data_IF_834837157789
#
_entry.id   IF_834837157789
#
_cell.length_a   1.000
_cell.length_b   1.000
_cell.length_c   1.000
_cell.angle_alpha   90.00
_cell.angle_beta   90.00
_cell.angle_gamma   90.00
#
_symmetry.space_group_name_H-M   'P 1'
#
loop_
_entity.id
_entity.type
_entity.pdbx_description
1 polymer ?
#
# COMPACT_ATOMS: atom_id res chain seq x y z
N UNK A 1 -16.41 -14.99 -39.72
CA UNK A 1 -17.93 -15.09 -39.88
C UNK A 1 -18.17 -14.51 -38.51
N UNK A 2 -17.84 -13.39 -38.19
CA UNK A 2 -18.94 -12.49 -36.74
C UNK A 2 -20.64 -13.27 -37.02
N UNK A 3 -20.72 -13.98 -36.06
CA UNK A 3 -22.31 -13.88 -35.86
C UNK A 3 -23.20 -13.03 -35.55
N UNK A 4 -23.90 -12.12 -35.95
CA UNK A 4 -24.47 -11.18 -35.68
C UNK A 4 -25.75 -11.45 -34.84
N UNK A 5 -25.84 -10.92 -33.51
CA UNK A 5 -26.66 -11.21 -32.28
C UNK A 5 -28.03 -11.05 -32.67
N UNK A 6 -28.78 -11.77 -32.53
CA UNK A 6 -30.39 -11.97 -32.87
C UNK A 6 -30.78 -11.19 -31.78
N UNK A 7 -29.92 -10.68 -30.90
CA UNK A 7 -30.67 -10.11 -29.60
C UNK A 7 -32.01 -9.05 -29.87
N UNK A 8 -32.73 -9.27 -29.45
CA UNK A 8 -34.05 -8.11 -29.23
C UNK A 8 -33.34 -6.72 -28.54
N UNK A 9 -34.03 -5.60 -28.93
CA UNK A 9 -33.15 -4.54 -28.03
C UNK A 9 -33.59 -4.35 -26.75
N UNK A 10 -34.54 -5.17 -26.17
CA UNK A 10 -34.69 -5.91 -24.45
C UNK A 10 -33.42 -6.60 -24.21
N UNK A 11 -33.32 -7.06 -24.78
CA UNK A 11 -32.41 -7.89 -24.41
C UNK A 11 -30.85 -7.81 -24.45
N UNK A 12 -30.21 -7.13 -25.56
CA UNK A 12 -29.59 -6.17 -25.18
C UNK A 12 -29.13 -5.29 -23.99
N UNK A 13 -30.35 -4.70 -23.70
CA UNK A 13 -30.08 -3.57 -22.71
C UNK A 13 -30.00 -4.36 -21.94
N UNK A 14 -30.64 -5.87 -20.94
CA UNK A 14 -30.72 -6.23 -20.05
C UNK A 14 -29.23 -6.89 -19.70
N UNK A 15 -28.43 -7.40 -21.43
CA UNK A 15 -26.98 -7.97 -21.12
C UNK A 15 -25.93 -6.69 -20.93
N UNK A 16 -26.31 -5.46 -21.66
CA UNK A 16 -25.18 -4.68 -21.11
C UNK A 16 -25.34 -3.78 -19.82
N UNK A 17 -26.64 -4.07 -19.12
CA UNK A 17 -26.91 -3.89 -17.12
C UNK A 17 -26.16 -5.21 -16.93
N UNK A 18 -26.26 -6.02 -16.98
CA UNK A 18 -25.32 -7.08 -16.10
C UNK A 18 -23.98 -6.86 -16.44
N UNK A 19 -23.52 -6.80 -17.30
CA UNK A 19 -21.99 -6.34 -17.35
C UNK A 19 -21.56 -5.03 -16.78
N UNK A 20 -22.62 -3.69 -16.94
CA UNK A 20 -22.58 -3.19 -16.23
C UNK A 20 -22.22 -3.26 -14.54
N UNK A 21 -23.50 -4.30 -13.98
CA UNK A 21 -23.22 -4.73 -12.33
C UNK A 21 -21.97 -5.49 -11.95
N UNK A 22 -21.76 -6.48 -13.35
CA UNK A 22 -20.17 -7.13 -12.60
C UNK A 22 -19.18 -6.46 -13.04
N UNK A 23 -18.81 -4.86 -13.59
CA UNK A 23 -17.75 -4.40 -13.29
C UNK A 23 -17.64 -3.40 -12.21
N UNK A 24 -19.19 -3.20 -11.99
CA UNK A 24 -18.89 -1.95 -10.27
C UNK A 24 -18.85 -2.92 -9.39
N UNK A 25 -19.20 -4.50 -9.68
CA UNK A 25 -18.72 -5.13 -8.38
C UNK A 25 -20.06 -5.28 -7.97
N UNK A 26 -20.30 -7.06 -7.94
CA UNK A 26 -21.87 -6.85 -8.05
C UNK A 26 -22.62 -6.34 -7.21
N UNK A 27 -23.77 -6.61 -6.48
CA UNK A 27 -24.34 -6.67 -5.26
C UNK A 27 -24.01 -6.89 -4.11
N UNK A 28 -23.04 -7.71 -3.98
CA UNK A 28 -22.49 -8.08 -2.45
C UNK A 28 -21.25 -7.23 -2.54
N UNK A 29 -21.54 -5.77 -2.22
CA UNK A 29 -20.52 -5.10 -1.80
C UNK A 29 -19.43 -5.33 -1.10
N UNK A 30 -18.72 -6.54 -1.92
CA UNK A 30 -17.22 -6.25 -1.59
C UNK A 30 -16.86 -5.60 -1.65
N UNK A 31 -16.97 -4.45 -1.25
CA UNK A 31 -15.92 -3.07 -0.83
C UNK A 31 -14.54 -3.80 -1.19
N UNK A 32 -13.46 -4.23 -2.12
CA UNK A 32 -12.12 -4.69 -1.69
C UNK A 32 -11.81 -3.57 -0.88
N UNK A 33 -11.01 -3.88 -0.20
CA UNK A 33 -10.12 -2.89 0.92
C UNK A 33 -8.75 -3.06 -0.20
N UNK A 34 -8.77 -1.90 -0.80
CA UNK A 34 -8.31 -2.10 -1.77
C UNK A 34 -6.99 -0.30 -0.99
N UNK A 35 -7.08 -0.49 0.48
CA UNK A 35 -6.52 0.45 1.02
C UNK A 35 -6.91 1.99 0.67
N UNK A 36 -6.22 2.45 1.36
CA UNK A 36 -6.13 4.42 0.98
C UNK A 36 -5.17 4.07 -0.30
N UNK A 37 -5.78 4.64 -1.71
CA UNK A 37 -4.87 5.01 -3.01
C UNK A 37 -3.66 5.69 -2.59
N UNK A 38 -2.38 5.30 -2.03
CA UNK A 38 -1.01 5.89 -1.81
C UNK A 38 -0.77 6.61 -3.14
N UNK A 39 -1.11 7.76 -2.88
CA UNK A 39 -0.91 8.87 -4.51
C UNK A 39 0.36 9.29 -4.83
N UNK A 40 1.76 8.15 -4.04
CA UNK A 40 2.99 8.65 -4.68
C UNK A 40 4.01 6.78 -4.76
N UNK A 41 4.71 6.60 -5.54
CA UNK A 41 5.18 5.14 -5.64
C UNK A 41 5.72 5.24 -4.98
N UNK A 42 6.53 6.33 -4.79
CA UNK A 42 7.80 7.07 -3.56
C UNK A 42 7.36 6.02 -2.07
N UNK A 43 6.21 6.22 -1.77
CA UNK A 43 5.31 6.03 -0.32
C UNK A 43 4.47 4.33 -0.42
N UNK A 44 4.33 4.18 -1.24
CA UNK A 44 4.37 2.82 -1.38
C UNK A 44 5.51 1.84 -1.24
N UNK A 45 6.80 2.34 -2.19
CA UNK A 45 8.18 2.19 -2.06
C UNK A 45 8.73 1.86 -0.82
N UNK A 46 8.08 3.06 -0.01
CA UNK A 46 9.22 3.43 1.32
C UNK A 46 8.27 2.21 2.40
N UNK A 47 6.95 1.89 2.44
CA UNK A 47 5.82 0.80 2.56
C UNK A 47 6.52 -0.75 2.59
N UNK A 48 6.52 -0.72 1.08
CA UNK A 48 7.15 -2.02 0.92
C UNK A 48 8.24 -2.52 1.35
N UNK A 49 9.44 -1.61 1.15
CA UNK A 49 10.95 -1.53 2.20
C UNK A 49 10.92 -1.73 3.92
N UNK A 50 9.31 -1.32 4.43
CA UNK A 50 9.43 -1.93 5.80
C UNK A 50 9.45 -2.50 6.10
N UNK A 51 8.51 -3.56 5.48
CA UNK A 51 7.94 -4.99 5.41
C UNK A 51 9.51 -5.85 5.56
N UNK A 52 9.67 -6.30 6.66
CA UNK A 52 10.45 -7.39 6.60
C UNK A 52 10.61 -8.87 6.31
N UNK A 53 9.72 -8.90 5.86
CA UNK A 53 9.91 -10.58 4.85
C UNK A 53 9.78 -10.69 3.94
N UNK A 54 10.14 -9.76 2.88
CA UNK A 54 11.40 -9.96 1.72
C UNK A 54 12.57 -9.78 1.63
N UNK A 55 13.78 -10.19 0.31
CA UNK A 55 15.08 -10.12 -0.01
C UNK A 55 15.03 -8.56 0.08
N UNK A 56 14.34 -7.98 -0.79
CA UNK A 56 14.32 -6.31 -1.12
C UNK A 56 14.64 -5.61 0.09
N UNK A 57 13.72 -5.63 1.00
CA UNK A 57 13.63 -4.87 2.38
C UNK A 57 14.53 -4.90 3.18
N UNK A 58 15.26 -6.11 3.16
CA UNK A 58 16.33 -6.74 3.95
C UNK A 58 17.58 -5.63 3.52
N UNK A 59 17.51 -6.29 2.25
CA UNK A 59 18.83 -5.61 1.57
C UNK A 59 18.76 -4.06 1.97
N UNK A 60 17.30 -3.49 1.86
CA UNK A 60 17.63 -2.28 1.58
C UNK A 60 17.74 -1.24 3.05
N UNK A 61 17.21 -1.91 4.37
CA UNK A 61 17.75 -1.16 5.58
C UNK A 61 18.85 -2.03 6.30
N UNK A 62 19.45 -3.00 5.31
CA UNK A 62 21.02 -2.86 5.67
C UNK A 62 21.88 -2.39 5.00
N UNK A 63 21.53 -1.76 3.82
CA UNK A 63 22.18 -0.67 3.05
C UNK A 63 22.16 1.05 3.91
N UNK A 64 20.61 0.85 4.19
CA UNK A 64 20.45 1.78 4.93
C UNK A 64 21.39 2.32 6.71
N UNK A 65 21.38 0.93 7.36
CA UNK A 65 22.82 0.86 8.20
C UNK A 65 23.97 0.97 7.77
N UNK A 66 24.35 0.13 7.18
CA UNK A 66 25.66 0.86 6.25
C UNK A 66 26.01 2.72 6.04
N UNK A 67 25.35 3.11 5.19
CA UNK A 67 24.80 4.09 5.07
C UNK A 67 25.31 5.23 6.53
N UNK A 68 24.27 5.18 6.97
CA UNK A 68 24.11 5.90 8.23
C UNK A 68 25.68 5.96 9.51
N UNK A 69 26.16 4.30 9.33
CA UNK A 69 27.72 5.02 9.82
C UNK A 69 28.38 5.48 9.30
N UNK A 70 28.46 6.23 8.43
CA UNK A 70 29.43 7.36 7.21
C UNK A 70 28.43 8.28 7.21
N UNK A 71 27.47 8.70 7.44
CA UNK A 71 26.64 9.61 7.39
C UNK A 71 26.58 10.84 8.80
N UNK A 72 27.36 11.95 8.96
CA UNK A 72 27.65 12.39 9.67
C UNK A 72 26.28 12.96 10.95
N UNK A 73 25.16 13.17 10.27
CA UNK A 73 23.79 13.52 10.85
C UNK A 73 23.05 12.14 11.70
N UNK A 74 23.74 11.00 11.19
CA UNK A 74 23.15 9.98 11.93
C UNK A 74 23.87 9.91 13.30
N UNK A 75 24.96 9.95 13.85
CA UNK A 75 25.00 10.39 15.29
C UNK A 75 24.58 10.73 16.35
N UNK A 76 23.75 12.54 15.69
CA UNK A 76 23.08 12.67 16.45
C UNK A 76 21.67 12.50 16.63
N UNK A 77 21.11 11.72 15.40
CA UNK A 77 20.02 11.01 15.37
C UNK A 77 19.89 9.42 16.05
N UNK A 78 21.12 9.01 16.46
CA UNK A 78 20.81 7.97 17.38
C UNK A 78 21.17 8.67 18.78
N UNK A 79 21.41 9.47 19.41
CA UNK A 79 21.15 10.01 20.09
C UNK A 79 19.65 10.64 20.87
N UNK A 80 18.90 11.11 19.22
CA UNK A 80 17.73 11.53 19.42
C UNK A 80 16.53 10.51 19.66
N UNK A 81 17.24 9.28 19.15
CA UNK A 81 16.12 8.25 19.06
C UNK A 81 16.50 7.63 20.55
N UNK A 82 17.54 7.52 20.79
CA UNK A 82 17.37 7.27 22.67
C UNK A 82 16.63 8.00 23.28
N UNK A 83 17.16 9.36 23.10
CA UNK A 83 16.29 10.18 23.98
C UNK A 83 14.55 10.39 24.10
N UNK A 84 14.44 10.37 22.79
CA UNK A 84 12.89 9.81 22.62
C UNK A 84 12.15 8.48 22.66
N UNK A 85 12.84 7.62 23.27
CA UNK A 85 12.47 6.26 23.58
C UNK A 85 12.72 6.66 25.36
N UNK A 86 13.35 7.03 25.59
CA UNK A 86 13.47 7.64 27.34
C UNK A 86 12.26 8.50 27.47
N UNK A 87 11.57 9.15 26.47
CA UNK A 87 10.99 10.21 26.82
C UNK A 87 9.52 9.63 26.83
N UNK A 88 9.55 8.49 25.99
CA UNK A 88 8.07 7.83 26.24
C UNK A 88 7.87 6.69 27.26
N UNK A 89 8.99 6.08 27.90
CA UNK A 89 9.05 5.68 29.10
C UNK A 89 8.79 6.69 30.84
N UNK A 90 9.19 7.86 30.07
CA UNK A 90 8.76 8.85 31.66
C UNK A 90 7.42 9.29 31.56
N UNK A 91 7.10 9.33 30.25
CA UNK A 91 5.67 10.32 30.22
C UNK A 91 4.24 8.75 30.08
N UNK A 92 4.56 7.83 29.98
CA UNK A 92 3.85 6.58 30.65
C UNK A 92 3.87 6.28 32.23
N UNK A 93 4.40 6.65 32.98
CA UNK A 93 4.27 7.01 34.40
C UNK A 93 4.40 8.06 35.21
N UNK A 94 3.77 9.24 34.40
CA UNK A 94 3.30 10.82 35.23
C UNK A 94 1.54 10.52 35.47
#
# INVERSE_FOLDING_TARGET
MSQFSSLSVRERTKQAAALCYEVHGGANGVTMDLGKKLSTPKDIMLEELSLLSNRGSRLFKMRRRRSEKYTFESIQNEANAMFNVSSIYTDTLA
#
